data_IF_563259485998
#
_entry.id   IF_563259485998
#
_cell.length_a   1.000
_cell.length_b   1.000
_cell.length_c   1.000
_cell.angle_alpha   90.00
_cell.angle_beta   90.00
_cell.angle_gamma   90.00
#
_symmetry.space_group_name_H-M   'P 1'
#
loop_
_entity.id
_entity.type
_entity.pdbx_description
1 polymer ?
#
# COMPACT_ATOMS: atom_id res chain seq x y z
N UNK A 1 -22.99 -10.83 -8.23
CA UNK A 1 -23.32 -9.48 -7.86
C UNK A 1 -23.86 -8.35 -7.05
N UNK A 2 -23.58 -8.16 -6.23
CA UNK A 2 -24.93 -7.81 -5.09
C UNK A 2 -24.96 -6.35 -5.06
N UNK A 3 -25.77 -5.66 -5.38
CA UNK A 3 -25.97 -3.72 -4.97
C UNK A 3 -27.15 -3.60 -4.20
N UNK A 4 -26.83 -2.96 -3.65
CA UNK A 4 -27.31 -2.12 -2.76
C UNK A 4 -27.85 -0.62 -3.07
N UNK A 5 -28.93 -0.19 -3.55
CA UNK A 5 -29.38 0.90 -3.97
C UNK A 5 -29.56 1.66 -3.35
N UNK A 6 -29.16 2.92 -2.60
CA UNK A 6 -29.99 4.23 -1.80
C UNK A 6 -30.16 5.23 -2.64
N UNK A 7 -30.46 5.57 -3.77
CA UNK A 7 -30.68 6.46 -4.85
C UNK A 7 -32.19 6.76 -4.39
N UNK A 8 -32.55 8.39 -4.10
CA UNK A 8 -33.79 9.03 -3.33
C UNK A 8 -34.27 9.93 -4.48
N UNK A 9 -33.42 10.03 -5.90
CA UNK A 9 -34.04 11.51 -6.14
C UNK A 9 -35.03 11.19 -7.41
N UNK A 10 -35.74 10.42 -7.18
CA UNK A 10 -36.98 10.66 -8.39
C UNK A 10 -36.97 9.52 -9.48
N UNK A 11 -35.45 8.88 -9.64
CA UNK A 11 -34.77 8.00 -10.51
C UNK A 11 -34.86 6.60 -9.73
N UNK A 12 -35.26 6.24 -8.98
CA UNK A 12 -35.43 4.97 -7.92
C UNK A 12 -35.91 3.80 -8.84
N UNK A 13 -36.88 4.09 -9.57
CA UNK A 13 -37.82 3.01 -10.50
C UNK A 13 -36.11 2.81 -11.98
N UNK A 14 -35.67 3.82 -12.55
CA UNK A 14 -34.85 3.44 -13.38
C UNK A 14 -33.70 2.58 -12.95
N UNK A 15 -32.92 2.66 -12.16
CA UNK A 15 -31.78 1.56 -11.59
C UNK A 15 -33.11 0.71 -11.06
N UNK A 16 -33.62 0.43 -10.91
CA UNK A 16 -34.36 -1.14 -10.61
C UNK A 16 -34.62 -1.60 -11.59
N UNK A 17 -34.87 -1.07 -12.73
CA UNK A 17 -35.88 -1.63 -14.19
C UNK A 17 -34.23 -2.10 -15.09
N UNK A 18 -33.19 -1.14 -14.54
CA UNK A 18 -31.99 -1.98 -15.54
C UNK A 18 -31.74 -2.96 -14.51
N UNK A 19 -31.59 -3.38 -13.41
CA UNK A 19 -31.09 -4.53 -12.86
C UNK A 19 -32.00 -5.27 -13.28
N UNK A 20 -33.41 -5.62 -13.21
CA UNK A 20 -33.86 -6.79 -13.49
C UNK A 20 -34.24 -7.15 -15.11
N UNK A 21 -33.42 -5.56 -15.74
CA UNK A 21 -33.35 -6.06 -17.65
C UNK A 21 -32.22 -7.42 -16.96
N UNK A 22 -30.68 -7.20 -16.91
CA UNK A 22 -29.99 -7.46 -16.53
C UNK A 22 -30.03 -8.95 -15.77
N UNK A 23 -31.19 -9.02 -14.95
CA UNK A 23 -31.03 -10.46 -14.14
C UNK A 23 -31.84 -10.99 -15.16
N UNK A 24 -32.92 -10.86 -16.17
CA UNK A 24 -33.47 -11.64 -16.97
C UNK A 24 -32.47 -12.20 -18.08
N UNK A 25 -31.39 -11.33 -18.71
CA UNK A 25 -30.17 -11.90 -19.42
C UNK A 25 -29.58 -12.61 -19.16
N UNK A 26 -28.92 -12.17 -17.25
CA UNK A 26 -28.41 -13.55 -17.29
C UNK A 26 -29.11 -15.23 -16.80
N UNK A 27 -30.60 -14.97 -16.38
CA UNK A 27 -31.16 -16.05 -16.33
C UNK A 27 -31.25 -16.97 -17.82
N UNK A 28 -31.47 -15.82 -18.73
CA UNK A 28 -31.43 -16.39 -19.98
C UNK A 28 -30.16 -17.00 -20.10
N UNK A 29 -28.90 -16.59 -20.34
CA UNK A 29 -27.57 -16.91 -20.38
C UNK A 29 -27.45 -18.31 -20.20
N UNK A 30 -27.70 -18.55 -18.85
CA UNK A 30 -27.55 -19.48 -17.66
C UNK A 30 -28.05 -20.51 -17.08
N UNK A 31 -29.82 -20.46 -17.54
CA UNK A 31 -30.26 -21.33 -17.28
C UNK A 31 -30.51 -21.45 -16.05
N UNK A 32 -30.53 -20.48 -14.94
CA UNK A 32 -30.04 -20.75 -13.89
C UNK A 32 -31.10 -19.44 -13.29
N UNK A 33 -31.57 -19.00 -11.64
CA UNK A 33 -31.76 -18.03 -11.46
C UNK A 33 -30.45 -17.15 -11.13
N UNK A 34 -30.81 -15.94 -11.52
CA UNK A 34 -29.41 -14.67 -11.46
C UNK A 34 -28.78 -14.57 -10.14
N UNK A 35 -27.71 -14.44 -10.65
CA UNK A 35 -26.39 -14.36 -9.54
C UNK A 35 -26.43 -13.03 -9.51
N UNK A 36 -27.37 -11.90 -9.81
CA UNK A 36 -27.66 -10.46 -9.65
C UNK A 36 -28.35 -10.27 -8.40
N UNK A 37 -28.07 -10.26 -7.41
CA UNK A 37 -28.85 -9.44 -5.93
C UNK A 37 -28.78 -8.09 -5.92
N UNK A 38 -29.96 -7.70 -5.50
CA UNK A 38 -30.20 -6.20 -5.28
C UNK A 38 -31.39 -6.32 -4.36
N UNK A 39 -30.84 -5.06 -4.35
CA UNK A 39 -31.66 -4.40 -2.29
C UNK A 39 -31.93 -2.91 -2.55
N UNK A 40 -32.82 -2.50 -3.21
CA UNK A 40 -33.29 -0.89 -2.16
C UNK A 40 -33.23 -0.94 -0.82
N UNK A 41 -32.45 0.13 -0.37
CA UNK A 41 -32.71 0.54 0.90
C UNK A 41 -33.89 1.81 1.00
N UNK A 42 -33.86 2.05 2.45
CA UNK A 42 -35.04 2.77 2.45
C UNK A 42 -34.57 3.95 2.35
N UNK A 43 -33.02 4.24 2.62
CA UNK A 43 -32.39 5.96 2.55
C UNK A 43 -31.28 5.47 2.29
N UNK A 44 -30.56 6.52 2.31
CA UNK A 44 -28.87 6.94 2.00
C UNK A 44 -28.42 6.74 3.12
N UNK A 45 -27.65 5.64 3.99
CA UNK A 45 -26.92 5.70 4.91
C UNK A 45 -25.37 5.86 5.43
N UNK A 46 -24.68 6.15 4.07
CA UNK A 46 -23.79 6.86 3.96
C UNK A 46 -22.59 5.71 2.99
N UNK A 47 -21.55 6.09 2.54
CA UNK A 47 -21.17 4.86 1.23
C UNK A 47 -20.17 3.93 2.69
N UNK A 48 -19.89 3.68 3.65
CA UNK A 48 -19.54 2.54 4.00
C UNK A 48 -21.14 2.07 4.39
N UNK A 49 -22.05 2.30 5.17
CA UNK A 49 -22.85 1.34 6.16
C UNK A 49 -23.83 1.01 4.94
N UNK A 50 -24.07 1.30 3.47
CA UNK A 50 -24.80 0.71 2.34
C UNK A 50 -23.71 0.05 1.40
N UNK A 51 -22.80 0.11 1.68
CA UNK A 51 -21.51 -0.95 1.53
C UNK A 51 -21.53 -1.98 2.09
N UNK A 52 -21.85 -2.10 3.29
CA UNK A 52 -21.78 -3.27 4.58
C UNK A 52 -23.63 -4.15 3.92
N UNK A 53 -24.40 -3.16 3.77
CA UNK A 53 -25.89 -3.51 3.23
C UNK A 53 -25.78 -4.73 1.89
N UNK A 54 -24.76 -4.17 0.96
CA UNK A 54 -24.29 -5.13 -0.18
C UNK A 54 -23.51 -6.33 0.14
N UNK A 55 -22.31 -6.38 1.08
CA UNK A 55 -21.70 -7.36 1.61
C UNK A 55 -22.74 -8.42 2.67
N UNK A 56 -23.64 -7.94 3.22
CA UNK A 56 -24.63 -8.94 3.81
C UNK A 56 -25.83 -9.92 3.17
N UNK A 57 -25.51 -9.35 1.83
CA UNK A 57 -26.00 -10.46 0.19
C UNK A 57 -25.08 -11.03 -0.59
N UNK A 58 -23.84 -10.67 0.08
CA UNK A 58 -22.79 -11.36 -0.51
C UNK A 58 -22.60 -13.22 -0.35
N UNK A 59 -22.19 -14.25 -1.17
CA UNK A 59 -22.74 -15.56 -0.71
C UNK A 59 -21.28 -16.16 -0.94
N UNK A 60 -20.34 -15.08 -1.84
CA UNK A 60 -19.25 -16.16 -2.79
C UNK A 60 -17.57 -16.14 -1.34
N UNK A 61 -16.92 -17.36 -2.07
CA UNK A 61 -16.03 -17.76 -0.85
C UNK A 61 -14.90 -16.34 -1.48
N UNK A 62 -15.09 -15.51 -2.32
CA UNK A 62 -14.31 -14.10 -2.24
C UNK A 62 -15.30 -13.03 -2.69
N UNK A 63 -14.73 -11.90 -1.78
CA UNK A 63 -15.27 -10.64 -2.32
C UNK A 63 -14.92 -9.58 -2.76
N UNK A 64 -14.98 -9.15 -4.07
CA UNK A 64 -14.43 -7.78 -4.70
C UNK A 64 -15.43 -6.97 -4.56
N UNK A 65 -14.63 -5.58 -3.94
CA UNK A 65 -15.20 -4.47 -4.63
C UNK A 65 -14.90 -3.89 -5.87
N UNK A 66 -15.80 -3.17 -6.17
CA UNK A 66 -16.22 -2.19 -7.75
C UNK A 66 -17.21 -0.94 -7.00
N UNK A 67 -16.92 -0.10 -7.29
CA UNK A 67 -17.76 1.56 -7.26
C UNK A 67 -18.49 1.87 -8.30
N UNK A 68 -19.56 1.96 -7.79
CA UNK A 68 -20.57 1.51 -8.85
C UNK A 68 -20.50 2.78 -10.26
N UNK A 69 -19.37 3.67 -10.42
CA UNK A 69 -19.18 4.86 -11.58
C UNK A 69 -18.07 4.29 -12.22
N UNK A 70 -17.21 2.90 -11.77
CA UNK A 70 -16.25 2.72 -12.19
C UNK A 70 -16.39 1.17 -13.17
N UNK A 71 -15.02 0.55 -13.85
CA UNK A 71 -15.04 0.29 -14.35
C UNK A 71 -13.87 -0.84 -14.57
N UNK A 72 -14.05 -2.17 -14.61
CA UNK A 72 -13.57 -3.25 -14.73
C UNK A 72 -12.89 -3.71 -16.14
N UNK A 73 -11.93 -4.44 -16.41
CA UNK A 73 -11.76 -4.82 -17.12
C UNK A 73 -12.27 -6.57 -17.68
N UNK A 74 -12.48 -6.62 -18.63
CA UNK A 74 -13.07 -8.07 -19.06
C UNK A 74 -12.66 -9.09 -18.59
N UNK A 75 -11.62 -9.40 -18.45
CA UNK A 75 -10.93 -10.42 -17.56
C UNK A 75 -10.82 -10.28 -16.32
N UNK A 76 -10.61 -9.46 -15.63
CA UNK A 76 -10.41 -9.02 -14.25
C UNK A 76 -10.92 -9.98 -12.98
N UNK A 77 -12.21 -10.51 -13.53
CA UNK A 77 -12.47 -11.41 -12.50
C UNK A 77 -11.80 -13.00 -12.60
N UNK A 78 -11.76 -13.23 -14.15
CA UNK A 78 -10.57 -14.07 -14.35
C UNK A 78 -9.31 -14.54 -13.52
N UNK A 79 -8.50 -13.10 -13.92
CA UNK A 79 -6.97 -13.46 -13.08
C UNK A 79 -7.34 -13.23 -11.89
N UNK A 80 -8.28 -12.37 -10.87
CA UNK A 80 -8.52 -12.62 -9.49
C UNK A 80 -8.34 -14.29 -8.94
N UNK A 81 -9.47 -14.85 -10.09
CA UNK A 81 -9.81 -16.03 -9.90
C UNK A 81 -8.31 -16.89 -9.70
N UNK A 82 -7.62 -16.53 -10.97
CA UNK A 82 -6.19 -17.47 -11.02
C UNK A 82 -5.62 -17.12 -10.41
N UNK A 83 -5.24 -15.94 -9.87
CA UNK A 83 -4.15 -15.37 -8.78
C UNK A 83 -4.92 -16.48 -7.32
N UNK A 84 -5.76 -16.58 -6.96
CA UNK A 84 -6.47 -17.40 -5.86
C UNK A 84 -6.23 -18.86 -5.33
N UNK A 85 -6.78 -19.42 -7.23
CA UNK A 85 -6.49 -20.85 -7.29
C UNK A 85 -4.81 -21.00 -7.97
N UNK A 86 -4.32 -20.48 -7.74
CA UNK A 86 -2.43 -20.51 -8.04
C UNK A 86 -1.93 -20.35 -6.42
N UNK A 87 -1.91 -19.23 -5.54
CA UNK A 87 -1.61 -19.39 -4.52
C UNK A 87 -1.99 -20.62 -3.49
N UNK A 88 -3.04 -21.37 -3.36
CA UNK A 88 -3.59 -21.77 -3.25
C UNK A 88 -3.03 -23.59 -3.29
N UNK A 89 -2.09 -23.35 -4.63
CA UNK A 89 -1.87 -24.90 -5.54
C UNK A 89 -0.53 -24.90 -4.44
N UNK A 90 0.41 -23.61 -4.66
CA UNK A 90 1.92 -23.55 -4.51
C UNK A 90 2.00 -23.37 -2.64
N UNK A 91 0.87 -23.25 -1.91
CA UNK A 91 0.76 -23.86 -0.29
C UNK A 91 0.59 -22.40 0.45
N UNK A 92 0.98 -21.65 -0.33
CA UNK A 92 1.03 -19.86 0.15
C UNK A 92 -0.68 -19.73 0.07
N UNK A 93 -0.88 -20.21 1.16
CA UNK A 93 -2.69 -19.41 1.18
C UNK A 93 -2.82 -17.93 1.16
N UNK A 94 -3.47 -17.61 0.30
CA UNK A 94 -3.41 -15.88 0.19
C UNK A 94 -5.21 -15.54 0.16
N UNK A 95 -5.45 -14.65 1.11
CA UNK A 95 -6.95 -14.15 1.48
C UNK A 95 -6.89 -12.60 0.94
N UNK A 96 -6.01 -12.21 0.56
CA UNK A 96 -6.22 -10.28 0.01
C UNK A 96 -4.89 -10.74 -1.16
N UNK A 97 -6.01 -10.07 -1.84
CA UNK A 97 -5.67 -9.76 -3.62
C UNK A 97 -6.02 -8.74 -4.28
N UNK A 98 -4.84 -7.86 -4.79
CA UNK A 98 -5.34 -6.44 -5.57
C UNK A 98 -4.35 -6.43 -6.66
N UNK A 99 -4.78 -5.24 -7.33
CA UNK A 99 -4.38 -5.15 -8.77
C UNK A 99 -3.47 -4.04 -9.05
N UNK A 100 -3.22 -3.30 -10.46
CA UNK A 100 -2.93 -1.96 -10.69
C UNK A 100 -4.31 -1.71 -11.44
N UNK A 101 -4.20 -0.46 -11.29
CA UNK A 101 -5.40 0.42 -11.83
C UNK A 101 -4.74 1.85 -12.66
N UNK A 102 -6.14 2.48 -13.25
CA UNK A 102 -5.39 3.48 -13.87
C UNK A 102 -6.84 4.47 -14.12
N UNK A 103 -6.83 5.67 -14.63
CA UNK A 103 -7.84 6.49 -14.66
C UNK A 103 -8.65 6.52 -16.13
N UNK A 104 -9.71 6.40 -16.24
CA UNK A 104 -10.56 6.28 -17.39
C UNK A 104 -11.50 7.92 -17.30
N UNK A 105 -11.30 8.72 -18.28
CA UNK A 105 -12.35 10.41 -18.42
C UNK A 105 -14.16 9.51 -18.76
N UNK A 106 -14.59 10.89 -18.64
CA UNK A 106 -16.19 10.61 -18.30
C UNK A 106 -16.79 9.58 -19.10
N UNK A 107 -16.24 9.92 -20.66
CA UNK A 107 -16.64 9.01 -21.65
C UNK A 107 -16.20 8.00 -22.27
N UNK A 108 -15.38 7.35 -21.45
CA UNK A 108 -14.55 6.24 -21.54
C UNK A 108 -13.79 5.91 -22.88
N UNK A 109 -13.36 7.31 -23.38
CA UNK A 109 -12.83 7.34 -24.60
C UNK A 109 -10.97 7.45 -24.37
N UNK A 110 -10.62 7.41 -23.23
CA UNK A 110 -8.77 7.41 -23.06
C UNK A 110 -8.48 6.86 -21.22
N UNK A 111 -7.96 6.53 -21.31
CA UNK A 111 -7.03 5.97 -20.24
C UNK A 111 -5.67 6.92 -20.12
N UNK A 112 -5.45 6.83 -18.61
CA UNK A 112 -4.31 7.92 -18.39
C UNK A 112 -4.17 7.87 -16.92
N UNK A 113 -2.86 8.16 -16.79
CA UNK A 113 -2.15 7.88 -15.25
C UNK A 113 -2.33 6.15 -14.63
N UNK A 114 -1.65 5.61 -15.17
CA UNK A 114 -1.56 4.15 -14.30
C UNK A 114 -0.72 4.08 -12.97
N UNK A 115 -1.29 3.85 -12.24
CA UNK A 115 -0.60 3.17 -11.08
C UNK A 115 -0.57 1.66 -11.07
N UNK A 116 1.01 1.80 -11.62
CA UNK A 116 1.27 0.13 -10.88
C UNK A 116 2.25 0.18 -9.49
N UNK A 117 1.82 -0.81 -9.13
CA UNK A 117 1.65 -1.01 -7.47
C UNK A 117 2.70 -1.70 -7.44
N UNK A 118 3.75 -1.81 -6.21
CA UNK A 118 4.65 -2.79 -5.95
C UNK A 118 4.02 -4.28 -5.33
N UNK A 119 4.24 -4.84 -5.09
CA UNK A 119 4.28 -6.24 -4.55
C UNK A 119 3.94 -6.03 -2.78
N UNK A 120 3.05 -6.17 -1.95
CA UNK A 120 2.65 -5.87 -1.01
C UNK A 120 3.83 -5.10 0.25
N UNK A 121 3.87 -4.10 0.62
CA UNK A 121 4.54 -2.99 0.98
C UNK A 121 4.13 -2.31 2.06
N UNK A 122 4.28 -2.92 3.50
CA UNK A 122 3.53 -2.14 4.75
C UNK A 122 4.02 -1.06 4.90
N UNK A 123 5.07 -0.62 5.07
CA UNK A 123 5.52 0.89 5.03
C UNK A 123 5.36 1.95 4.05
N UNK A 124 5.05 1.47 3.13
CA UNK A 124 4.14 1.99 2.06
C UNK A 124 2.98 2.03 1.99
N UNK A 125 2.39 1.31 2.77
CA UNK A 125 0.92 1.38 2.42
C UNK A 125 1.01 2.02 4.33
N UNK A 126 1.20 1.75 4.90
CA UNK A 126 1.17 3.36 6.17
C UNK A 126 1.27 4.35 5.60
N UNK A 127 2.18 4.49 4.50
CA UNK A 127 2.29 6.13 4.02
C UNK A 127 1.20 6.40 2.83
N UNK A 128 0.74 5.82 1.89
CA UNK A 128 -0.74 5.91 1.63
C UNK A 128 -1.10 4.58 1.09
N UNK A 129 -2.52 5.01 0.86
CA UNK A 129 -3.82 3.54 0.56
C UNK A 129 -3.24 3.63 -0.88
N UNK A 130 -2.26 2.86 -1.25
CA UNK A 130 -1.74 2.60 -2.37
C UNK A 130 -2.29 1.20 -3.23
N UNK A 131 -3.37 0.42 -2.16
CA UNK A 131 -3.85 -1.02 -2.95
C UNK A 131 -5.04 -0.52 -3.75
N UNK A 132 -6.17 0.25 -2.72
CA UNK A 132 -7.14 0.89 -3.57
C UNK A 132 -8.20 -0.26 -4.39
N UNK A 133 -8.20 0.12 -5.52
CA UNK A 133 -9.06 -1.09 -6.45
C UNK A 133 -7.50 -1.72 -7.00
N UNK A 134 -8.24 -3.14 -7.72
CA UNK A 134 -9.10 -3.59 -7.58
C UNK A 134 -8.40 -4.92 -6.43
N UNK A 135 -9.72 -4.59 -5.37
CA UNK A 135 -9.19 -5.32 -3.84
C UNK A 135 -10.48 -6.22 -3.60
N UNK A 136 -9.73 -7.95 -3.64
CA UNK A 136 -10.43 -8.88 -3.39
C UNK A 136 -9.79 -9.73 -2.20
N UNK A 137 -11.04 -10.26 -1.29
CA UNK A 137 -10.33 -10.71 -0.06
C UNK A 137 -11.28 -11.65 0.02
N UNK A 138 -10.91 -12.71 1.01
CA UNK A 138 -11.64 -14.34 1.14
C UNK A 138 -12.77 -13.55 2.04
N UNK A 139 -14.17 -14.62 2.18
CA UNK A 139 -14.97 -14.40 3.06
C UNK A 139 -14.56 -14.48 4.43
N UNK A 140 -13.20 -15.48 4.76
CA UNK A 140 -13.01 -16.10 5.67
C UNK A 140 -12.30 -14.73 6.55
N UNK A 141 -11.33 -14.23 5.16
CA UNK A 141 -10.97 -13.09 6.24
C UNK A 141 -11.88 -11.92 6.42
N UNK A 142 -12.88 -11.41 5.63
CA UNK A 142 -14.04 -10.59 5.92
C UNK A 142 -14.70 -10.68 7.08
N UNK A 143 -14.98 -12.20 7.46
CA UNK A 143 -16.13 -12.22 8.68
C UNK A 143 -14.59 -11.98 9.74
N UNK A 144 -13.40 -12.49 9.59
CA UNK A 144 -12.89 -11.53 10.91
C UNK A 144 -12.35 -10.49 10.85
N UNK A 145 -12.60 -9.54 9.83
CA UNK A 145 -11.62 -8.23 9.87
C UNK A 145 -13.29 -7.51 10.43
N UNK A 146 -14.14 -8.04 9.92
CA UNK A 146 -15.54 -6.95 9.67
C UNK A 146 -16.10 -6.35 8.49
N UNK A 147 -16.87 -5.53 8.71
CA UNK A 147 -17.53 -4.76 7.76
C UNK A 147 -16.66 -3.27 7.52
N UNK A 148 -16.88 -2.67 6.37
CA UNK A 148 -16.52 -1.23 6.70
C UNK A 148 -16.99 -0.66 7.59
N UNK A 149 -16.26 0.16 8.16
CA UNK A 149 -16.11 1.03 9.31
C UNK A 149 -16.53 2.73 9.21
N UNK A 150 -17.67 3.10 9.60
CA UNK A 150 -18.26 4.26 9.63
C UNK A 150 -17.55 5.81 10.08
N UNK A 151 -16.67 5.03 10.65
CA UNK A 151 -16.06 6.13 11.93
C UNK A 151 -14.96 7.02 11.20
N UNK A 152 -14.58 5.90 9.94
CA UNK A 152 -13.60 6.30 8.33
C UNK A 152 -14.53 7.21 7.47
N UNK A 153 -15.08 7.26 7.07
CA UNK A 153 -16.21 7.96 6.35
C UNK A 153 -14.90 9.03 5.40
N UNK A 154 -14.98 9.00 4.15
CA UNK A 154 -13.92 9.28 3.27
C UNK A 154 -12.05 9.04 3.24
N UNK A 155 -12.12 8.13 3.92
CA UNK A 155 -10.79 6.57 4.45
C UNK A 155 -11.16 5.50 4.62
N UNK A 156 -12.28 5.17 3.92
CA UNK A 156 -13.20 3.85 5.52
C UNK A 156 -12.74 2.41 4.15
N UNK A 157 -12.46 2.47 3.07
CA UNK A 157 -11.55 2.00 2.13
C UNK A 157 -10.20 1.50 2.82
N UNK A 158 -10.14 2.30 3.43
CA UNK A 158 -8.12 3.12 3.61
C UNK A 158 -7.89 2.19 5.15
N UNK A 159 -9.17 2.39 6.16
CA UNK A 159 -9.12 1.43 7.48
C UNK A 159 -9.48 0.20 7.07
N UNK A 160 -10.24 -0.47 6.17
CA UNK A 160 -10.60 -1.77 5.88
C UNK A 160 -9.31 -2.39 4.73
N UNK A 161 -8.66 -1.98 4.39
CA UNK A 161 -7.19 -2.56 3.69
C UNK A 161 -6.75 -2.88 4.58
N UNK A 162 -6.24 -1.73 5.75
CA UNK A 162 -5.47 -2.12 6.62
C UNK A 162 -5.80 -3.17 7.98
N UNK A 163 -7.01 -2.81 8.35
CA UNK A 163 -7.63 -3.99 8.89
C UNK A 163 -7.27 -5.95 8.62
N UNK A 164 -7.48 -5.60 7.05
CA UNK A 164 -7.48 -6.51 6.18
C UNK A 164 -5.52 -7.25 6.04
N UNK A 165 -4.81 -6.58 6.34
CA UNK A 165 -3.42 -6.61 6.55
C UNK A 165 -3.12 -6.73 7.41
N UNK A 166 -3.65 -6.51 8.65
CA UNK A 166 -3.19 -7.22 9.79
C UNK A 166 -3.31 -8.46 10.05
N UNK A 167 -4.56 -9.13 9.47
CA UNK A 167 -5.22 -10.53 9.62
C UNK A 167 -4.73 -11.46 8.44
N UNK A 168 -4.63 -10.88 7.55
CA UNK A 168 -3.94 -11.17 6.03
C UNK A 168 -3.29 -12.58 6.41
N UNK A 169 -2.93 -13.91 6.19
CA UNK A 169 -2.18 -14.70 6.02
C UNK A 169 -0.74 -14.30 4.53
N UNK A 170 -1.48 -13.64 3.59
CA UNK A 170 -0.35 -13.34 2.41
C UNK A 170 -1.45 -12.25 1.73
N UNK A 171 -0.72 -11.70 1.24
CA UNK A 171 -1.36 -10.36 0.22
C UNK A 171 -0.55 -10.62 -1.22
N UNK A 172 -1.52 -10.70 -2.38
CA UNK A 172 -0.90 -11.05 -3.67
C UNK A 172 -1.44 -10.07 -4.72
N UNK A 173 -0.23 -9.37 -4.71
CA UNK A 173 0.05 -8.33 -6.03
C UNK A 173 -0.32 -9.09 -7.46
N UNK A 174 -1.55 -8.04 -8.53
CA UNK A 174 -1.47 -9.10 -9.36
C UNK A 174 -0.74 -7.78 -10.53
N UNK A 175 0.20 -7.67 -11.38
CA UNK A 175 0.99 -6.43 -12.22
C UNK A 175 -0.20 -6.62 -13.27
N UNK A 176 -0.86 -6.05 -13.30
CA UNK A 176 -1.98 -6.29 -14.26
C UNK A 176 -3.12 -4.92 -14.12
N UNK A 177 -3.28 -4.04 -14.70
CA UNK A 177 -4.05 -3.11 -14.83
C UNK A 177 -5.77 -4.06 -15.22
N UNK A 178 -6.32 -3.72 -13.67
CA UNK A 178 -7.38 -4.62 -14.36
C UNK A 178 -8.70 -3.64 -13.70
N UNK A 179 -8.49 -2.61 -13.47
CA UNK A 179 -10.08 -1.57 -13.11
C UNK A 179 -9.58 -0.22 -13.56
N UNK A 180 -10.51 0.62 -14.04
CA UNK A 180 -10.52 1.70 -14.33
C UNK A 180 -10.89 2.56 -13.38
N UNK A 181 -10.67 3.97 -12.80
CA UNK A 181 -11.22 4.99 -11.98
C UNK A 181 -11.96 5.96 -12.89
N UNK A 182 -12.59 6.00 -13.20
CA UNK A 182 -13.40 6.96 -13.69
C UNK A 182 -13.45 8.37 -13.33
N UNK A 183 -13.07 9.78 -13.94
CA UNK A 183 -12.73 10.47 -13.51
C UNK A 183 -13.98 11.28 -14.21
N UNK A 184 -15.10 12.10 -12.88
CA UNK A 184 -15.96 12.57 -13.40
C UNK A 184 -16.04 14.23 -12.45
N UNK A 185 -16.85 15.52 -12.85
CA UNK A 185 -16.35 16.63 -12.20
C UNK A 185 -17.04 16.60 -10.59
N UNK A 186 -17.97 15.29 -10.53
CA UNK A 186 -18.67 15.43 -8.80
C UNK A 186 -17.82 13.74 -8.22
N UNK A 187 -16.54 13.75 -9.17
CA UNK A 187 -15.75 12.84 -8.14
C UNK A 187 -14.94 12.61 -7.09
N UNK A 188 -14.58 12.35 -6.15
CA UNK A 188 -13.95 13.21 -4.69
C UNK A 188 -12.84 13.43 -5.06
N UNK A 189 -12.14 13.43 -5.95
CA UNK A 189 -11.17 13.94 -6.74
C UNK A 189 -10.78 15.89 -7.02
N UNK A 190 -12.46 15.86 -7.29
CA UNK A 190 -12.74 17.10 -8.00
C UNK A 190 -12.86 18.26 -6.62
N UNK A 191 -13.31 18.15 -5.60
CA UNK A 191 -13.92 19.29 -4.62
C UNK A 191 -12.62 19.70 -3.36
N UNK A 192 -12.49 20.73 -3.36
CA UNK A 192 -11.05 21.80 -2.63
C UNK A 192 -11.58 21.33 -1.05
N UNK A 193 -13.26 21.40 -0.94
CA UNK A 193 -13.72 20.78 0.46
C UNK A 193 -13.95 19.43 1.09
N UNK A 194 -14.21 18.54 0.23
CA UNK A 194 -14.00 17.53 0.23
C UNK A 194 -12.82 16.10 1.30
N UNK A 195 -11.71 17.20 0.80
CA UNK A 195 -10.32 16.37 1.02
C UNK A 195 -9.78 17.09 2.65
N UNK A 196 -9.60 17.69 3.23
CA UNK A 196 -9.81 17.80 4.63
C UNK A 196 -9.94 16.85 5.21
N UNK A 197 -11.46 16.75 5.35
CA UNK A 197 -12.03 15.27 6.45
C UNK A 197 -11.47 14.12 6.14
N UNK A 198 -11.16 14.11 4.13
CA UNK A 198 -10.81 12.81 3.65
C UNK A 198 -9.35 12.43 4.56
N UNK A 199 -8.25 13.40 4.62
CA UNK A 199 -7.10 13.42 4.60
C UNK A 199 -7.07 12.71 6.57
N UNK A 200 -8.16 13.86 7.47
CA UNK A 200 -7.89 13.58 8.59
C UNK A 200 -8.38 11.77 9.18
N UNK A 201 -9.54 11.68 8.53
CA UNK A 201 -10.00 9.97 8.25
C UNK A 201 -8.89 9.37 8.17
N UNK A 202 -8.03 9.53 7.22
CA UNK A 202 -7.37 8.34 6.25
C UNK A 202 -5.66 8.38 7.46
N UNK A 203 -5.26 9.42 8.70
CA UNK A 203 -4.75 9.69 9.53
C UNK A 203 -5.04 8.67 10.65
N UNK A 204 -6.20 9.23 11.04
CA UNK A 204 -7.15 8.51 11.94
C UNK A 204 -7.36 6.96 11.61
N UNK A 205 -6.95 6.54 10.40
CA UNK A 205 -7.14 5.33 10.09
C UNK A 205 -5.91 4.17 10.39
N UNK A 206 -4.71 5.39 10.11
CA UNK A 206 -3.04 4.95 10.36
C UNK A 206 -3.48 5.10 11.64
N UNK A 207 -3.06 5.83 12.77
CA UNK A 207 -3.57 5.90 13.85
C UNK A 207 -3.90 4.75 15.01
N UNK A 208 -5.07 4.27 14.42
CA UNK A 208 -5.68 3.08 14.94
C UNK A 208 -4.66 1.91 14.20
N UNK A 209 -4.69 1.68 13.21
CA UNK A 209 -3.67 0.69 12.65
C UNK A 209 -2.02 0.84 13.44
N UNK A 210 -1.59 1.72 13.90
CA UNK A 210 -0.45 1.81 14.40
C UNK A 210 -0.67 0.96 16.15
N UNK A 211 -1.71 1.65 16.73
CA UNK A 211 -2.19 1.01 18.15
C UNK A 211 -2.57 -0.45 18.03
N UNK A 212 -3.50 -0.93 17.31
CA UNK A 212 -3.48 -2.33 16.89
C UNK A 212 -2.21 -3.07 16.95
N UNK A 213 -1.76 -2.75 15.69
CA UNK A 213 0.15 -3.61 16.16
C UNK A 213 0.69 -2.82 16.66
N UNK A 214 0.88 -2.60 18.07
CA UNK A 214 1.38 -1.97 18.81
C UNK A 214 2.72 -0.83 18.71
N UNK A 215 2.74 -0.29 17.50
CA UNK A 215 3.48 0.29 17.22
C UNK A 215 3.35 1.58 17.59
N UNK A 216 4.34 2.26 18.24
CA UNK A 216 4.51 3.62 18.83
C UNK A 216 5.23 5.02 17.70
N UNK A 217 4.08 5.21 16.91
CA UNK A 217 4.50 6.30 15.86
C UNK A 217 3.21 7.06 15.75
N UNK A 218 3.56 8.46 15.29
CA UNK A 218 2.73 10.05 15.18
C UNK A 218 2.73 9.82 13.18
N UNK A 219 1.27 10.10 13.70
CA UNK A 219 0.95 10.42 11.88
C UNK A 219 1.15 11.76 11.67
N UNK A 220 2.07 12.11 10.29
CA UNK A 220 2.46 13.51 10.39
C UNK A 220 1.74 13.52 8.20
N UNK A 221 0.94 14.28 8.36
CA UNK A 221 0.60 14.07 7.22
C UNK A 221 1.47 15.63 6.42
N UNK A 222 1.86 14.92 5.16
CA UNK A 222 2.62 15.71 4.11
C UNK A 222 2.00 16.09 2.85
N UNK A 223 3.01 17.54 2.50
CA UNK A 223 2.49 18.47 1.74
C UNK A 223 1.47 17.70 0.80
N UNK A 224 1.48 16.40 0.31
CA UNK A 224 1.00 15.61 -0.82
C UNK A 224 -0.44 14.84 -0.33
N UNK A 225 -1.27 15.00 -1.22
CA UNK A 225 -2.80 14.67 -0.91
C UNK A 225 -2.86 12.99 -0.57
N UNK A 226 -3.19 12.39 0.22
CA UNK A 226 -3.19 11.37 0.72
C UNK A 226 -2.31 10.30 1.11
N UNK A 227 -1.11 11.43 1.30
CA UNK A 227 0.33 11.02 1.29
C UNK A 227 0.60 11.70 2.84
N UNK A 228 1.20 10.08 4.17
CA UNK A 228 1.53 10.37 5.57
C UNK A 228 2.90 10.36 5.35
N UNK A 229 3.27 10.80 6.51
CA UNK A 229 4.88 10.18 7.66
C UNK A 229 5.05 9.68 8.39
N UNK A 230 5.27 8.57 9.20
CA UNK A 230 5.11 8.27 10.33
C UNK A 230 6.49 8.30 11.26
N UNK A 231 6.36 9.45 12.24
CA UNK A 231 7.44 9.49 12.79
C UNK A 231 7.07 8.49 14.35
N UNK A 232 8.06 7.64 14.04
CA UNK A 232 8.29 6.33 15.31
C UNK A 232 9.28 7.26 16.52
N UNK A 233 8.60 6.62 17.49
CA UNK A 233 9.39 6.53 18.93
C UNK A 233 10.00 5.30 19.33
N UNK A 234 11.62 5.93 19.79
CA UNK A 234 12.34 4.65 19.82
C UNK A 234 11.91 3.87 21.17
N UNK A 235 12.05 2.29 20.59
CA UNK A 235 11.02 1.54 21.56
C UNK A 235 13.04 1.82 22.77
N UNK A 236 12.16 1.87 23.87
CA UNK A 236 12.73 1.82 25.18
C UNK A 236 13.63 0.99 25.89
N UNK A 237 12.71 -0.12 25.35
CA UNK A 237 13.05 -2.01 25.64
C UNK A 237 14.44 -1.98 25.20
N UNK A 238 15.04 -1.47 24.03
CA UNK A 238 16.52 -1.51 22.91
C UNK A 238 17.19 -0.04 23.62
N UNK A 239 18.74 -0.85 23.80
CA UNK A 239 19.51 -0.50 23.94
C UNK A 239 20.55 0.26 22.66
N UNK A 240 21.29 1.36 22.80
CA UNK A 240 21.57 1.48 21.75
C UNK A 240 22.86 0.58 21.51
N UNK A 241 23.91 0.05 22.48
CA UNK A 241 24.04 -1.20 22.04
C UNK A 241 24.05 -2.30 20.75
N UNK A 242 22.56 -2.80 21.06
CA UNK A 242 21.70 -3.62 20.19
C UNK A 242 21.72 -3.41 18.64
N UNK A 243 22.58 -1.96 18.20
CA UNK A 243 22.73 -1.53 16.89
C UNK A 243 23.91 -1.50 16.66
N UNK A 244 24.15 -1.48 15.32
CA UNK A 244 25.58 -0.91 14.52
C UNK A 244 25.31 -0.41 13.48
N UNK A 245 25.74 1.05 13.67
CA UNK A 245 25.55 2.42 12.23
C UNK A 245 26.69 2.15 11.60
N UNK A 246 26.61 2.19 10.08
CA UNK A 246 27.18 2.53 9.30
C UNK A 246 27.21 3.68 8.68
N UNK A 247 28.17 5.01 8.60
CA UNK A 247 28.20 5.66 8.38
C UNK A 247 29.45 6.34 7.30
N UNK A 248 29.54 6.27 5.98
CA UNK A 248 30.48 6.53 5.24
C UNK A 248 30.95 7.89 5.35
N UNK A 249 32.71 8.11 5.39
CA UNK A 249 33.67 9.37 6.42
C UNK A 249 33.23 10.61 5.61
N UNK A 250 32.66 9.86 4.21
CA UNK A 250 33.11 11.25 2.92
C UNK A 250 31.06 12.01 2.86
N UNK A 251 30.32 11.17 3.96
CA UNK A 251 29.16 11.98 3.56
C UNK A 251 29.13 13.20 4.90
N UNK A 252 28.00 13.65 4.86
CA UNK A 252 27.18 14.82 5.73
C UNK A 252 25.96 14.90 5.92
N UNK A 253 25.30 14.76 7.17
CA UNK A 253 23.86 15.32 7.37
C UNK A 253 23.45 16.15 7.16
N UNK A 254 22.46 16.48 6.58
CA UNK A 254 21.75 17.76 6.05
C UNK A 254 20.56 17.85 7.31
N UNK A 255 20.38 16.76 8.11
CA UNK A 255 19.48 17.21 9.21
C UNK A 255 20.24 16.57 10.40
N UNK A 256 19.68 17.32 11.33
CA UNK A 256 20.92 17.09 12.88
C UNK A 256 19.86 15.89 13.80
N UNK A 257 18.73 15.23 13.61
CA UNK A 257 18.17 14.24 14.15
C UNK A 257 18.04 12.87 13.14
N UNK A 258 18.83 12.92 12.51
CA UNK A 258 18.81 12.09 11.22
C UNK A 258 19.08 10.52 11.84
N UNK A 259 20.14 9.88 13.02
CA UNK A 259 20.19 9.42 13.74
C UNK A 259 19.07 8.93 14.71
N UNK A 260 19.10 9.49 15.54
CA UNK A 260 17.22 9.51 16.32
C UNK A 260 16.30 8.84 15.56
N UNK A 261 15.98 9.40 14.05
CA UNK A 261 15.34 8.91 12.76
C UNK A 261 15.68 7.37 12.58
N UNK A 262 16.90 6.78 12.29
CA UNK A 262 17.29 5.40 12.25
C UNK A 262 17.14 4.65 13.19
N UNK A 263 17.82 5.28 14.70
CA UNK A 263 17.20 4.51 15.67
C UNK A 263 15.65 3.99 16.23
N UNK A 264 14.68 5.47 16.07
CA UNK A 264 13.28 5.33 16.03
C UNK A 264 12.82 4.30 15.07
N UNK A 265 13.29 3.93 13.71
CA UNK A 265 12.32 2.92 13.23
C UNK A 265 13.18 1.87 12.88
N UNK A 266 14.23 1.28 13.31
CA UNK A 266 15.25 0.48 13.34
C UNK A 266 14.83 -0.23 14.90
N UNK A 267 14.28 0.32 15.69
CA UNK A 267 13.76 -0.32 16.76
C UNK A 267 12.32 -1.18 16.88
N UNK A 268 12.17 -0.78 15.84
CA UNK A 268 10.27 -1.87 15.44
C UNK A 268 10.55 -3.17 15.27
N UNK A 269 10.01 -4.17 15.89
CA UNK A 269 10.06 -5.39 16.11
C UNK A 269 10.19 -5.88 15.06
N UNK A 270 9.85 -5.68 14.13
CA UNK A 270 10.07 -6.33 12.37
C UNK A 270 10.77 -4.96 11.38
N UNK A 271 11.39 -4.15 12.03
CA UNK A 271 12.22 -4.08 11.01
C UNK A 271 14.11 -4.23 11.60
N UNK A 272 14.94 -4.87 10.41
CA UNK A 272 16.42 -5.22 10.99
C UNK A 272 17.07 -4.26 10.27
N UNK A 273 17.24 -3.46 9.35
CA UNK A 273 17.47 -2.49 8.72
C UNK A 273 17.13 -1.82 8.73
N UNK A 274 17.74 0.01 8.89
CA UNK A 274 17.11 0.61 7.85
C UNK A 274 18.41 1.94 7.18
N UNK A 275 17.73 2.31 5.96
CA UNK A 275 18.87 3.60 5.67
C UNK A 275 18.48 4.30 4.76
N UNK A 276 19.00 5.93 4.69
CA UNK A 276 18.66 6.73 4.47
C UNK A 276 18.86 7.12 2.77
N UNK A 277 18.53 8.43 2.51
CA UNK A 277 18.85 8.93 1.46
C UNK A 277 19.98 9.65 0.95
N UNK A 278 20.73 9.56 0.22
CA UNK A 278 22.32 9.89 -0.29
C UNK A 278 22.24 10.55 -1.19
N UNK A 279 22.63 11.47 -1.86
CA UNK A 279 22.50 13.13 -2.71
C UNK A 279 23.90 13.25 -2.69
N UNK A 280 24.41 13.48 -4.23
CA UNK A 280 25.69 13.39 -4.74
C UNK A 280 25.46 15.25 -5.09
N UNK A 281 27.05 15.75 -5.08
CA UNK A 281 27.73 17.35 -4.68
C UNK A 281 25.98 18.37 -5.61
N UNK A 282 25.36 17.66 -6.43
CA UNK A 282 24.70 18.26 -7.11
C UNK A 282 23.18 18.68 -6.97
N UNK A 283 23.04 17.85 -5.68
CA UNK A 283 21.81 17.53 -5.51
C UNK A 283 20.97 16.29 -5.78
N UNK A 284 21.67 15.68 -6.46
CA UNK A 284 20.52 14.31 -6.93
C UNK A 284 20.67 13.03 -6.41
N UNK A 285 19.72 12.59 -6.51
CA UNK A 285 19.74 11.11 -5.56
C UNK A 285 20.95 10.04 -6.10
N UNK A 286 21.80 9.87 -4.93
CA UNK A 286 23.18 9.54 -5.52
C UNK A 286 22.94 7.91 -4.94
N UNK A 287 22.49 7.46 -3.87
CA UNK A 287 21.61 6.13 -3.70
C UNK A 287 20.24 6.15 -2.39
N UNK A 288 19.17 5.70 -2.10
CA UNK A 288 18.37 5.47 -1.67
C UNK A 288 18.00 4.14 -1.25
N UNK A 289 16.77 3.96 -2.18
CA UNK A 289 16.26 1.86 -1.99
C UNK A 289 16.41 1.53 -3.40
N UNK A 290 16.99 0.34 -3.09
CA UNK A 290 17.36 -0.89 -4.29
C UNK A 290 16.13 -1.78 -4.20
N UNK A 291 15.63 -2.08 -5.51
CA UNK A 291 14.54 -3.54 -5.34
C UNK A 291 15.28 -4.17 -6.25
N UNK A 292 15.03 -5.74 -6.26
CA UNK A 292 15.42 -6.77 -6.51
C UNK A 292 14.56 -6.90 -7.84
N UNK A 293 13.44 -7.03 -7.93
CA UNK A 293 12.93 -7.37 -9.11
C UNK A 293 12.87 -6.09 -9.50
N UNK A 294 12.14 -5.82 -10.64
CA UNK A 294 12.00 -4.75 -11.63
C UNK A 294 11.06 -3.82 -11.04
N UNK A 295 10.80 -2.62 -10.85
CA UNK A 295 10.12 -1.60 -10.47
C UNK A 295 9.12 -1.46 -11.31
N UNK A 296 7.96 -0.73 -10.59
CA UNK A 296 6.92 0.23 -11.16
C UNK A 296 7.62 1.45 -12.14
N UNK A 297 9.22 1.83 -12.17
CA UNK A 297 9.92 2.72 -12.54
C UNK A 297 10.35 2.12 -14.07
N UNK A 298 10.46 0.95 -14.09
CA UNK A 298 11.38 0.09 -15.12
C UNK A 298 12.57 0.04 -14.94
N UNK A 299 13.70 0.19 -13.65
CA UNK A 299 14.75 0.60 -13.34
C UNK A 299 15.18 -1.42 -13.32
N UNK A 300 15.93 -1.35 -13.69
CA UNK A 300 16.37 -2.85 -13.48
C UNK A 300 16.69 -3.53 -12.23
N UNK A 301 16.47 -4.87 -12.26
CA UNK A 301 16.99 -5.84 -10.75
C UNK A 301 17.75 -5.35 -10.51
N UNK A 302 17.87 -4.52 -8.51
CA UNK A 302 18.74 -4.77 -7.65
C UNK A 302 19.53 -2.96 -8.25
N UNK A 303 19.05 -2.26 -9.01
CA UNK A 303 19.11 -1.16 -9.48
C UNK A 303 18.49 -0.02 -8.09
N UNK A 304 19.00 1.01 -8.12
CA UNK A 304 18.63 2.31 -7.26
C UNK A 304 17.48 3.24 -7.70
N UNK A 305 16.42 2.67 -7.43
CA UNK A 305 15.17 3.24 -7.92
C UNK A 305 15.32 4.58 -8.11
N UNK A 306 15.60 5.18 -7.65
CA UNK A 306 15.52 6.79 -7.34
C UNK A 306 16.58 7.60 -7.79
N UNK A 307 17.59 7.05 -8.50
CA UNK A 307 19.05 7.72 -8.51
C UNK A 307 18.74 8.43 -9.87
N UNK A 308 19.42 10.00 -9.52
CA UNK A 308 19.39 11.10 -10.50
C UNK A 308 18.30 12.09 -10.40
N UNK A 309 17.16 11.82 -9.56
CA UNK A 309 15.92 12.66 -8.86
C UNK A 309 16.39 13.63 -8.34
N UNK A 310 16.45 15.17 -8.81
CA UNK A 310 16.66 16.12 -7.56
C UNK A 310 16.00 16.14 -6.42
N UNK A 311 16.25 16.58 -5.35
CA UNK A 311 16.08 16.93 -3.88
C UNK A 311 15.01 17.44 -4.38
N UNK A 312 13.79 17.24 -3.45
CA UNK A 312 12.62 17.71 -3.10
C UNK A 312 11.60 17.03 -4.31
N UNK A 313 11.69 16.36 -5.57
CA UNK A 313 11.03 15.55 -6.42
C UNK A 313 11.19 14.00 -6.23
N UNK A 314 9.42 14.01 -5.75
CA UNK A 314 9.38 12.81 -5.28
C UNK A 314 9.41 11.20 -6.03
N UNK A 315 9.44 11.78 -7.66
CA UNK A 315 9.43 10.37 -8.71
C UNK A 315 8.11 10.22 -8.98
N UNK A 316 7.83 9.10 -8.98
CA UNK A 316 6.42 8.19 -9.40
C UNK A 316 5.85 7.74 -8.17
N UNK A 317 4.38 8.54 -8.31
CA UNK A 317 4.03 8.57 -6.88
C UNK A 317 4.59 9.04 -5.51
N UNK A 318 5.43 9.50 -5.54
CA UNK A 318 6.04 10.43 -4.66
C UNK A 318 7.23 9.31 -3.84
N UNK A 319 7.27 8.29 -4.23
CA UNK A 319 7.79 7.28 -3.31
C UNK A 319 9.19 7.77 -3.22
N UNK A 320 9.88 8.83 -3.48
CA UNK A 320 11.51 8.63 -2.98
C UNK A 320 11.32 9.53 -2.30
N UNK A 321 10.02 10.02 -1.78
CA UNK A 321 9.97 11.31 -0.16
C UNK A 321 9.08 10.65 0.62
N UNK A 322 8.87 9.25 0.56
CA UNK A 322 7.61 8.57 1.73
C UNK A 322 8.49 7.11 2.26
N UNK A 323 8.32 6.77 2.72
CA UNK A 323 8.79 5.72 4.15
C UNK A 323 8.10 4.46 3.63
N UNK A 324 9.09 3.36 2.89
CA UNK A 324 8.61 2.00 2.39
C UNK A 324 9.57 0.73 2.90
N UNK A 325 9.05 -0.20 2.66
CA UNK A 325 9.99 -1.46 2.63
C UNK A 325 10.96 -1.71 1.47
N UNK A 326 12.03 -1.45 1.00
CA UNK A 326 12.58 -2.05 0.20
C UNK A 326 13.68 -3.74 0.32
N UNK A 327 14.49 -3.70 -0.93
CA UNK A 327 15.19 -4.88 -0.72
C UNK A 327 16.71 -4.74 0.13
N UNK A 328 17.18 -3.71 -0.66
CA UNK A 328 18.49 -3.20 -0.03
C UNK A 328 18.32 -1.53 0.23
N UNK A 329 19.35 -1.39 1.11
CA UNK A 329 19.71 0.10 1.45
C UNK A 329 21.60 0.10 1.44
N UNK A 330 21.93 1.61 0.85
CA UNK A 330 23.06 1.55 0.91
C UNK A 330 24.18 1.52 2.83
N UNK A 331 25.20 0.87 2.32
CA UNK A 331 26.09 0.55 3.35
C UNK A 331 26.30 2.02 3.72
N UNK A 332 26.33 3.02 2.77
CA UNK A 332 26.78 4.02 3.29
C UNK A 332 26.51 4.96 4.14
N UNK A 333 25.18 4.75 4.34
CA UNK A 333 24.08 5.19 5.73
C UNK A 333 23.26 4.37 5.86
N UNK A 334 23.47 2.95 6.98
CA UNK A 334 22.18 2.45 7.22
C UNK A 334 22.57 2.01 8.94
N UNK A 335 21.63 1.75 9.25
CA UNK A 335 22.03 1.01 10.36
C UNK A 335 20.90 0.37 11.27
N UNK A 336 21.49 -0.97 11.41
CA UNK A 336 22.00 -2.65 11.39
C UNK A 336 21.29 -2.76 13.04
N UNK A 337 19.95 -4.06 13.28
CA UNK A 337 20.49 -4.74 13.96
C UNK A 337 21.42 -5.79 14.45
N UNK A 338 21.93 -5.64 15.82
CA UNK A 338 23.25 -6.32 15.78
C UNK A 338 23.06 -7.46 15.86
N UNK A 339 22.18 -8.54 16.07
CA UNK A 339 21.89 -9.68 15.99
C UNK A 339 21.31 -10.39 14.10
N UNK A 340 21.67 -9.73 13.58
CA UNK A 340 21.53 -9.69 12.06
C UNK A 340 22.89 -10.09 11.61
N UNK A 341 24.25 -9.24 11.99
CA UNK A 341 25.52 -9.07 12.30
C UNK A 341 26.02 -10.32 12.32
N UNK A 342 25.86 -10.83 13.51
CA UNK A 342 25.83 -11.80 14.67
C UNK A 342 25.49 -13.22 13.68
N UNK A 343 24.69 -13.22 12.56
CA UNK A 343 24.74 -14.36 11.77
C UNK A 343 25.57 -14.46 10.74
N UNK A 344 26.26 -13.57 10.16
CA UNK A 344 26.98 -13.17 9.36
C UNK A 344 28.63 -13.82 9.54
N UNK A 345 28.75 -15.07 8.39
CA UNK A 345 29.91 -15.52 8.89
C UNK A 345 31.08 -14.18 7.83
N UNK A 346 32.19 -14.58 8.63
CA UNK A 346 33.03 -13.50 8.62
C UNK A 346 33.22 -12.28 8.47
N UNK A 347 31.98 -11.64 9.44
CA UNK A 347 31.73 -9.90 9.28
C UNK A 347 32.40 -9.17 8.90
N UNK A 348 34.17 -9.04 9.83
CA UNK A 348 34.76 -8.13 9.79
C UNK A 348 35.46 -8.44 8.09
N UNK A 349 35.55 -9.29 7.52
CA UNK A 349 35.80 -9.50 6.31
C UNK A 349 34.94 -8.64 5.11
N UNK A 350 33.60 -9.39 5.62
CA UNK A 350 32.74 -9.14 4.34
C UNK A 350 31.96 -7.43 4.67
N UNK A 351 32.34 -6.45 5.65
CA UNK A 351 32.46 -5.05 5.42
C UNK A 351 32.96 -4.29 4.89
N UNK A 352 34.29 -5.12 3.95
CA UNK A 352 35.02 -4.41 3.11
C UNK A 352 34.67 -4.76 1.76
N UNK A 353 33.50 -5.67 1.69
CA UNK A 353 32.89 -5.95 0.19
C UNK A 353 32.32 -4.61 -0.65
N UNK A 354 32.16 -4.50 -1.86
CA UNK A 354 31.02 -3.84 -2.28
C UNK A 354 29.71 -4.67 -2.20
N UNK A 355 29.19 -5.89 -1.73
CA UNK A 355 27.85 -6.87 -1.76
C UNK A 355 27.83 -6.70 -0.08
N UNK A 356 28.53 -6.00 0.63
CA UNK A 356 27.97 -5.85 2.29
C UNK A 356 26.63 -5.40 2.33
N UNK A 357 25.92 -4.93 2.06
CA UNK A 357 24.61 -4.32 2.35
C UNK A 357 23.76 -5.38 1.40
N UNK A 358 23.89 -6.11 0.41
CA UNK A 358 23.32 -7.31 -0.06
C UNK A 358 23.04 -8.31 1.08
N UNK A 359 24.29 -8.83 1.46
CA UNK A 359 24.79 -9.85 2.54
C UNK A 359 24.00 -9.24 3.43
N UNK A 360 24.30 -8.30 4.18
CA UNK A 360 23.24 -7.85 5.41
C UNK A 360 21.57 -8.26 5.25
N UNK A 361 21.31 -7.78 4.29
CA UNK A 361 19.74 -7.04 3.69
C UNK A 361 19.30 -8.92 3.41
N UNK A 362 20.34 -9.47 3.24
CA UNK A 362 19.30 -10.99 2.96
C UNK A 362 19.35 -11.87 4.02
N UNK A 363 20.26 -11.48 5.04
CA UNK A 363 20.36 -11.91 6.06
C UNK A 363 19.04 -11.53 7.43
N UNK A 364 19.05 -10.11 7.02
CA UNK A 364 17.82 -9.63 7.85
C UNK A 364 16.30 -10.25 7.14
N UNK A 365 16.27 -10.48 6.06
CA UNK A 365 15.08 -11.08 5.10
C UNK A 365 14.89 -12.72 5.54
N UNK A 366 15.97 -13.24 5.59
CA UNK A 366 16.12 -14.96 6.16
C UNK A 366 15.55 -14.78 7.32
N UNK A 367 16.03 -14.16 7.97
CA UNK A 367 15.50 -13.83 9.57
C UNK A 367 14.35 -13.46 9.68
N UNK A 368 13.37 -13.08 8.71
CA UNK A 368 12.05 -12.70 8.74
C UNK A 368 11.85 -11.48 9.33
N UNK A 369 13.19 -9.95 9.16
CA UNK A 369 13.02 -8.82 9.65
C UNK A 369 12.74 -8.15 7.75
N UNK A 370 12.30 -6.81 7.89
CA UNK A 370 11.94 -6.24 6.85
C UNK A 370 13.19 -5.18 7.08
N UNK A 371 13.49 -4.69 5.49
CA UNK A 371 13.98 -3.46 5.48
C UNK A 371 13.55 -2.11 5.04
N UNK A 372 13.99 -1.20 5.52
CA UNK A 372 13.21 0.29 5.69
C UNK A 372 14.00 1.19 4.68
N UNK A 373 13.56 1.76 4.01
CA UNK A 373 14.16 3.21 3.76
C UNK A 373 13.48 4.53 3.91
N UNK A 374 13.94 5.13 4.58
CA UNK A 374 13.98 6.39 5.44
C UNK A 374 14.30 7.52 4.84
N UNK A 375 13.32 8.54 3.63
CA UNK A 375 13.32 9.99 3.05
C UNK A 375 13.94 10.75 3.76
N UNK A 376 13.53 10.88 5.06
CA UNK A 376 14.01 11.73 6.31
C UNK A 376 15.88 12.10 6.65
N UNK A 377 16.25 10.27 6.56
CA UNK A 377 17.48 10.24 6.87
C UNK A 377 18.46 10.95 5.55
N UNK A 378 18.75 12.06 5.02
CA UNK A 378 19.60 13.04 4.38
C UNK A 378 20.95 13.04 4.53
N UNK A 379 21.47 12.96 3.74
CA UNK A 379 23.03 12.08 3.60
C UNK A 379 23.54 13.29 2.43
N UNK A 380 24.24 13.72 2.31
CA UNK A 380 25.27 14.60 0.79
C UNK A 380 26.81 14.09 0.99
N UNK A 381 27.65 14.52 0.11
CA UNK A 381 29.23 13.77 -0.38
C UNK A 381 29.49 15.15 0.39
N UNK A 382 30.75 15.29 1.54
CA UNK A 382 31.33 16.39 1.15
C UNK A 382 32.05 16.83 0.19
N UNK A 383 31.77 18.27 -0.05
CA UNK A 383 32.55 19.09 -0.94
C UNK A 383 34.10 18.89 -1.05
#
# INVERSE_FOLDING_TARGET
>A
LCFADATQDGDENQIENIVKEYQKMDEKLTGKKSRICYKKLSQNYGIAENTNQALAMAEGDYIAFLDHDDIITPDALYEMALAAKCAKKTGKEANMFYSDEDKVNENRTAFFEPHFKPDFNQDLLNSNNYITHFLMVSRELLDQVGGINKEYDGAQDYDFILRCTELADNVIHIPKVLYHWRVHERSTAAGAGSKDYAIDAGKCAIESHLQRMGENGKVVVTPYFGFYRIEYGINTENKTEDYVLFADQSLKPLNADWKQILYADCSRKKIGVVGGKIYDRHHRIYEAAFLEKGDWTGAACGENVFSGLREGYGGYMHRANIQMDCDRVSEKCMLVKKEVLEQIEDYEQQIRTPEFSYIVCQKAKEMGYRIMYEPEVKMIFKS
#
